data_IF_610690457433
#
_entry.id   IF_610690457433
#
_cell.length_a   1.000
_cell.length_b   1.000
_cell.length_c   1.000
_cell.angle_alpha   90.00
_cell.angle_beta   90.00
_cell.angle_gamma   90.00
#
_symmetry.space_group_name_H-M   'P 1'
#
loop_
_entity.id
_entity.type
_entity.pdbx_description
1 polymer ?
#
# COMPACT_ATOMS: atom_id res chain seq x y z
N UNK A 1 -4.79 -68.06 -20.99
CA UNK A 1 -4.71 -66.88 -20.74
C UNK A 1 -4.23 -65.92 -21.52
N UNK A 2 -4.36 -64.88 -21.82
CA UNK A 2 -4.31 -63.70 -21.67
C UNK A 2 -5.78 -63.06 -21.50
N UNK A 3 -5.68 -61.79 -20.47
CA UNK A 3 -6.92 -60.87 -20.25
C UNK A 3 -7.21 -59.79 -21.21
N UNK A 4 -8.14 -58.96 -21.75
CA UNK A 4 -7.94 -57.72 -22.05
C UNK A 4 -9.52 -57.22 -21.92
N UNK A 5 -9.40 -56.60 -20.64
CA UNK A 5 -10.82 -55.33 -20.93
C UNK A 5 -10.69 -54.41 -21.90
N UNK A 6 -11.59 -54.79 -23.23
CA UNK A 6 -11.52 -53.85 -24.33
C UNK A 6 -12.36 -52.60 -23.32
N UNK A 7 -11.50 -51.47 -23.16
CA UNK A 7 -11.87 -50.45 -22.51
C UNK A 7 -12.83 -49.91 -24.07
N UNK A 8 -14.23 -49.55 -23.45
CA UNK A 8 -15.17 -49.01 -24.62
C UNK A 8 -15.43 -47.83 -23.37
N UNK A 9 -15.20 -46.35 -24.63
CA UNK A 9 -14.77 -45.38 -24.51
C UNK A 9 -16.37 -44.60 -24.63
N UNK A 10 -16.93 -45.35 -23.23
CA UNK A 10 -18.62 -44.70 -23.06
C UNK A 10 -18.68 -43.07 -23.02
N UNK A 11 -19.61 -42.87 -22.84
CA UNK A 11 -19.77 -41.13 -22.29
C UNK A 11 -19.91 -40.76 -21.46
N UNK A 12 -19.87 -41.51 -20.54
CA UNK A 12 -19.18 -41.16 -19.18
C UNK A 12 -18.00 -40.82 -19.18
N UNK A 13 -16.68 -41.61 -19.84
CA UNK A 13 -15.41 -40.94 -19.82
C UNK A 13 -15.49 -39.48 -20.00
N UNK A 14 -16.29 -39.00 -21.58
CA UNK A 14 -16.43 -37.57 -21.61
C UNK A 14 -16.99 -37.20 -20.48
N UNK A 15 -18.17 -37.03 -19.96
CA UNK A 15 -18.60 -36.52 -19.16
C UNK A 15 -17.70 -36.22 -17.90
N UNK A 16 -16.91 -37.33 -17.11
CA UNK A 16 -15.86 -37.31 -16.67
C UNK A 16 -14.48 -36.28 -16.61
N UNK A 17 -14.16 -36.53 -18.16
CA UNK A 17 -13.15 -35.22 -18.08
C UNK A 17 -13.64 -33.81 -18.33
N UNK A 18 -14.92 -33.92 -18.73
CA UNK A 18 -15.56 -32.23 -18.60
C UNK A 18 -15.90 -32.10 -16.70
N UNK A 19 -16.73 -33.21 -16.59
CA UNK A 19 -16.62 -32.75 -14.84
C UNK A 19 -15.15 -32.06 -14.21
N UNK A 20 -14.10 -33.48 -14.51
CA UNK A 20 -12.86 -32.67 -14.02
C UNK A 20 -12.37 -31.40 -14.67
N UNK A 21 -12.42 -31.01 -15.78
CA UNK A 21 -11.83 -30.03 -16.19
C UNK A 21 -12.51 -28.41 -15.61
N UNK A 22 -13.85 -28.73 -15.62
CA UNK A 22 -14.63 -27.45 -14.69
C UNK A 22 -14.72 -27.64 -13.10
N UNK A 23 -14.24 -28.73 -12.41
CA UNK A 23 -14.21 -29.05 -10.80
C UNK A 23 -12.79 -28.22 -11.22
N UNK A 24 -11.81 -28.46 -11.75
CA UNK A 24 -10.11 -27.63 -11.59
C UNK A 24 -10.27 -26.27 -12.28
N UNK A 25 -11.43 -26.16 -13.25
CA UNK A 25 -11.54 -24.16 -13.92
C UNK A 25 -12.43 -23.50 -12.89
N UNK A 26 -12.97 -24.13 -12.45
CA UNK A 26 -14.13 -23.49 -11.17
C UNK A 26 -13.60 -22.12 -9.92
N UNK A 27 -12.31 -22.62 -9.93
CA UNK A 27 -12.08 -21.54 -8.66
C UNK A 27 -10.64 -20.85 -9.22
N UNK A 28 -10.09 -21.24 -10.46
CA UNK A 28 -9.14 -19.73 -10.71
C UNK A 28 -9.52 -19.45 -12.06
N UNK A 29 -10.68 -19.61 -12.24
CA UNK A 29 -11.44 -18.64 -13.83
C UNK A 29 -12.11 -17.68 -12.81
N UNK A 30 -12.70 -17.59 -11.62
CA UNK A 30 -13.55 -16.66 -10.64
C UNK A 30 -11.57 -15.57 -10.17
N UNK A 31 -10.54 -16.01 -9.51
CA UNK A 31 -9.59 -14.98 -9.29
C UNK A 31 -9.36 -14.48 -10.34
N UNK A 32 -9.50 -14.95 -11.70
CA UNK A 32 -8.85 -14.10 -12.88
C UNK A 32 -10.09 -12.75 -13.27
N UNK A 33 -11.40 -13.50 -12.99
CA UNK A 33 -11.81 -12.59 -13.88
C UNK A 33 -12.83 -11.92 -12.18
N UNK A 34 -12.54 -11.56 -11.62
CA UNK A 34 -13.19 -11.05 -10.57
C UNK A 34 -13.31 -9.63 -10.99
N UNK A 35 -14.41 -8.71 -11.61
CA UNK A 35 -14.58 -7.56 -11.69
C UNK A 35 -13.63 -6.50 -10.66
N UNK A 36 -12.73 -5.52 -11.31
CA UNK A 36 -12.55 -4.78 -10.61
C UNK A 36 -13.00 -4.38 -9.35
N UNK A 37 -12.63 -3.66 -8.18
CA UNK A 37 -13.61 -3.76 -6.87
C UNK A 37 -13.94 -4.52 -6.49
N UNK A 38 -13.70 -5.88 -6.50
CA UNK A 38 -14.40 -7.17 -5.91
C UNK A 38 -13.91 -7.19 -4.09
N UNK A 39 -12.93 -6.59 -4.07
CA UNK A 39 -12.57 -7.01 -1.99
C UNK A 39 -13.35 -5.69 -1.84
N UNK A 40 -13.99 -6.35 -1.04
CA UNK A 40 -14.71 -4.78 0.15
C UNK A 40 -13.98 -5.08 1.18
N UNK A 41 -14.84 -4.17 2.45
CA UNK A 41 -14.04 -3.87 3.67
C UNK A 41 -14.45 -5.30 4.71
N UNK A 42 -15.19 -6.46 4.31
CA UNK A 42 -15.89 -7.36 4.92
C UNK A 42 -14.99 -8.29 4.61
N UNK A 43 -14.19 -8.86 3.23
CA UNK A 43 -13.73 -9.69 2.83
C UNK A 43 -12.05 -9.02 3.60
N UNK A 44 -11.60 -8.34 4.30
CA UNK A 44 -10.43 -7.73 4.82
C UNK A 44 -10.55 -7.94 6.23
N UNK A 45 -9.12 -8.57 6.44
CA UNK A 45 -8.80 -8.44 8.48
C UNK A 45 -8.40 -7.33 8.85
N UNK A 46 -9.10 -7.17 9.53
CA UNK A 46 -7.88 -5.60 10.11
C UNK A 46 -6.50 -6.29 10.37
N UNK A 47 -5.70 -5.31 10.50
CA UNK A 47 -4.10 -5.49 10.02
C UNK A 47 -3.66 -6.13 9.31
N UNK A 48 -4.00 -7.11 8.68
CA UNK A 48 -3.43 -8.00 7.71
C UNK A 48 -3.05 -7.73 6.41
N UNK A 49 -3.22 -6.45 5.80
CA UNK A 49 -2.58 -5.78 5.01
C UNK A 49 -1.13 -5.37 4.92
N UNK A 50 0.20 -5.99 3.93
CA UNK A 50 0.62 -5.29 3.87
C UNK A 50 1.85 -4.76 3.20
N UNK A 51 2.75 -3.89 2.91
CA UNK A 51 3.22 -3.40 2.48
C UNK A 51 3.18 -3.85 0.59
N UNK A 52 3.60 -5.07 0.23
CA UNK A 52 3.29 -5.80 -0.75
C UNK A 52 2.41 -5.96 -1.43
N UNK A 53 1.28 -5.92 -0.37
CA UNK A 53 0.24 -5.93 -1.26
C UNK A 53 -0.68 -4.46 -1.71
N UNK A 54 0.12 -3.40 -1.38
CA UNK A 54 -0.35 -2.46 -2.09
C UNK A 54 0.93 -1.60 -3.08
N UNK A 55 0.54 -0.83 -4.02
CA UNK A 55 1.43 -0.95 -5.45
C UNK A 55 1.79 0.66 -4.63
N UNK A 56 3.50 0.86 -4.92
CA UNK A 56 4.19 1.99 -4.31
C UNK A 56 3.46 3.36 -5.45
N UNK A 57 3.48 4.18 -4.52
CA UNK A 57 2.87 5.72 -5.63
C UNK A 57 1.56 5.39 -5.89
N UNK A 58 0.55 4.79 -5.17
CA UNK A 58 -0.93 4.44 -5.58
C UNK A 58 -1.55 5.21 -4.78
N UNK A 59 -1.27 4.92 -3.35
CA UNK A 59 -2.07 6.02 -2.40
C UNK A 59 -2.07 7.38 -2.34
N UNK A 60 -3.11 8.32 -2.63
CA UNK A 60 -2.73 9.33 -2.83
C UNK A 60 -3.63 10.30 -1.50
N UNK A 61 -3.69 11.66 -1.36
CA UNK A 61 -4.63 11.81 0.07
C UNK A 61 -5.82 11.64 0.36
N UNK A 62 -6.24 11.69 -1.11
CA UNK A 62 -7.78 11.10 -1.44
C UNK A 62 -8.01 9.68 -0.87
N UNK A 63 -6.85 9.04 -0.52
CA UNK A 63 -6.82 7.85 -0.14
C UNK A 63 -6.87 8.04 1.17
N UNK A 64 -6.33 8.71 2.16
CA UNK A 64 -5.79 8.95 3.37
C UNK A 64 -6.49 10.07 4.13
N UNK A 65 -6.87 9.43 5.17
CA UNK A 65 -7.58 10.68 6.16
C UNK A 65 -6.94 10.93 6.83
N UNK A 66 -6.16 12.45 6.68
CA UNK A 66 -4.93 12.47 7.38
C UNK A 66 -5.40 12.98 8.83
N UNK A 67 -6.29 13.80 9.32
CA UNK A 67 -7.20 13.62 10.61
C UNK A 67 -6.92 12.41 11.52
N UNK A 68 -7.16 11.28 11.22
CA UNK A 68 -7.19 10.53 12.18
C UNK A 68 -5.53 9.75 12.04
N UNK A 69 -4.27 10.78 11.76
CA UNK A 69 -2.91 10.03 12.15
C UNK A 69 -2.30 10.62 12.73
N UNK A 70 -1.95 10.37 13.28
CA UNK A 70 -0.66 10.82 14.75
C UNK A 70 0.43 11.72 13.84
N UNK A 71 1.10 12.46 14.68
CA UNK A 71 2.31 13.49 14.19
C UNK A 71 3.41 12.38 13.18
N UNK A 72 3.42 13.00 12.51
CA UNK A 72 4.89 11.88 11.49
C UNK A 72 6.05 12.15 12.37
N UNK A 73 6.78 11.22 13.25
CA UNK A 73 8.17 11.55 13.91
C UNK A 73 9.56 12.12 13.16
N UNK A 74 9.54 11.42 11.65
CA UNK A 74 10.76 11.57 10.72
C UNK A 74 10.18 12.20 8.97
N UNK A 75 9.51 13.37 9.09
CA UNK A 75 9.53 13.38 8.30
C UNK A 75 10.70 14.49 7.34
N UNK A 76 11.19 14.06 5.96
CA UNK A 76 12.58 14.36 5.54
C UNK A 76 12.07 15.93 5.02
N UNK A 77 10.68 15.86 4.05
CA UNK A 77 10.52 17.05 3.30
C UNK A 77 8.76 17.50 3.75
N UNK A 78 8.22 18.40 3.86
CA UNK A 78 6.83 19.35 3.83
C UNK A 78 6.84 19.76 2.48
N UNK A 79 5.64 18.66 1.57
CA UNK A 79 5.72 19.64 0.16
C UNK A 79 6.74 19.83 -0.40
N UNK A 80 8.51 19.36 -0.52
CA UNK A 80 9.47 19.42 -0.71
C UNK A 80 10.36 20.89 -0.13
N UNK A 81 9.59 21.15 0.96
CA UNK A 81 10.19 22.41 1.57
C UNK A 81 11.20 21.46 2.45
N UNK A 82 12.31 22.20 3.22
CA UNK A 82 12.95 21.20 4.12
C UNK A 82 12.05 22.17 5.82
N UNK A 83 12.13 21.32 6.96
CA UNK A 83 11.50 22.14 7.85
C UNK A 83 12.23 23.51 8.21
N UNK A 84 13.60 23.81 7.50
CA UNK A 84 14.47 24.83 7.30
C UNK A 84 13.46 26.50 6.21
N UNK A 85 11.96 25.93 6.11
CA UNK A 85 11.66 26.79 5.50
C UNK A 85 10.11 27.39 5.81
N UNK A 86 9.89 26.60 7.04
CA UNK A 86 8.68 27.07 7.32
C UNK A 86 8.98 28.05 8.57
N UNK A 87 10.01 28.47 9.44
CA UNK A 87 10.33 28.87 10.76
C UNK A 87 10.12 30.41 10.09
N UNK A 88 9.76 31.51 10.18
CA UNK A 88 9.58 32.40 9.81
C UNK A 88 11.40 33.26 9.94
N UNK A 89 11.42 34.04 8.91
CA UNK A 89 12.97 34.24 8.00
C UNK A 89 13.19 35.73 9.86
N UNK A 90 12.16 35.71 10.20
CA UNK A 90 12.37 36.94 11.63
C UNK A 90 13.01 35.76 12.80
N UNK A 91 12.54 34.35 12.98
CA UNK A 91 12.48 33.33 14.02
C UNK A 91 13.85 32.72 13.77
N UNK A 92 14.06 32.66 12.77
CA UNK A 92 15.38 31.91 12.24
C UNK A 92 16.54 32.66 12.52
N UNK A 93 16.39 34.34 12.25
CA UNK A 93 16.96 35.29 12.62
C UNK A 93 17.69 35.27 14.07
N UNK A 94 16.39 35.29 14.80
CA UNK A 94 16.94 35.13 16.01
C UNK A 94 17.48 34.14 16.73
N UNK A 95 17.51 32.85 16.40
CA UNK A 95 17.49 31.90 16.70
C UNK A 95 19.21 31.85 16.39
N UNK A 96 19.73 32.29 15.53
CA UNK A 96 21.22 32.31 14.86
C UNK A 96 21.65 33.38 15.20
N UNK A 97 21.43 34.78 15.65
CA UNK A 97 22.04 35.97 16.38
C UNK A 97 22.09 35.81 17.81
N UNK A 98 22.98 35.09 18.08
CA UNK A 98 23.79 35.97 19.72
C UNK A 98 23.98 37.69 19.69
N UNK A 99 22.99 38.11 20.44
CA UNK A 99 23.67 39.62 20.49
C UNK A 99 24.47 39.83 20.33
N UNK A 100 24.91 40.66 19.82
CA UNK A 100 26.48 41.19 19.81
C UNK A 100 26.24 42.30 21.11
N UNK A 101 26.83 41.78 22.31
CA UNK A 101 27.09 42.26 23.13
C UNK A 101 28.50 42.83 22.48
N UNK A 102 27.85 44.64 22.27
CA UNK A 102 29.43 45.41 22.30
C UNK A 102 29.13 46.34 23.70
N UNK A 103 29.47 46.02 24.69
CA UNK A 103 30.35 47.25 25.57
C UNK A 103 30.59 47.96 25.03
N UNK A 104 29.65 49.29 25.04
CA UNK A 104 30.12 50.58 24.53
C UNK A 104 31.28 50.80 25.94
N UNK A 105 32.16 50.82 25.74
CA UNK A 105 32.77 51.97 26.67
C UNK A 105 33.02 53.58 25.97
N UNK A 106 32.59 54.48 26.97
CA UNK A 106 32.31 55.76 26.34
C UNK A 106 33.35 56.31 27.80
N UNK A 107 34.72 56.32 27.39
CA UNK A 107 35.60 57.46 27.64
C UNK A 107 35.12 58.80 27.41
N UNK A 108 34.54 59.90 28.08
CA UNK A 108 35.45 60.33 28.92
C UNK A 108 34.71 60.72 30.44
#
# INVERSE_FOLDING_TARGET
>A
MPRWSRGRITSAHVIALIALFVSLGGGAYAVTTAPKNSVNSKSVIDESLLGKDVKNGTLTGNDVNASTLGQVPTAKTLQGKVPGDFVRATDYRRANFSPRTTPWPRGS
#
